data_IF_432632866712
#
_entry.id   IF_432632866712
#
_cell.length_a   1.000
_cell.length_b   1.000
_cell.length_c   1.000
_cell.angle_alpha   90.00
_cell.angle_beta   90.00
_cell.angle_gamma   90.00
#
_symmetry.space_group_name_H-M   'P 1'
#
loop_
_entity.id
_entity.type
_entity.pdbx_description
1 polymer ?
#
# COMPACT_ATOMS: atom_id res chain seq x y z
N UNK A 1 -1.63 13.27 -25.11
CA UNK A 1 -0.86 13.22 -23.40
C UNK A 1 0.02 13.55 -23.15
N UNK A 2 1.06 14.46 -22.64
CA UNK A 2 2.35 14.05 -22.06
C UNK A 2 2.79 13.78 -20.85
N UNK A 3 3.40 12.74 -20.93
CA UNK A 3 4.07 12.04 -19.47
C UNK A 3 3.91 12.55 -18.38
N UNK A 4 4.45 14.43 -18.62
CA UNK A 4 4.77 14.67 -17.51
C UNK A 4 3.30 14.88 -16.57
N UNK A 5 2.09 15.39 -17.47
CA UNK A 5 0.98 15.94 -16.72
C UNK A 5 0.12 14.22 -16.21
N UNK A 6 0.59 13.14 -16.87
CA UNK A 6 0.02 11.72 -16.77
C UNK A 6 0.36 11.86 -14.80
N UNK A 7 1.94 11.40 -15.16
CA UNK A 7 2.65 11.32 -13.71
C UNK A 7 2.13 11.96 -12.85
N UNK A 8 1.80 13.40 -13.27
CA UNK A 8 1.26 14.68 -11.69
C UNK A 8 0.17 14.02 -11.08
N UNK A 9 -0.29 13.95 -12.12
CA UNK A 9 -2.16 13.03 -11.79
C UNK A 9 -1.69 12.01 -10.91
N UNK A 10 -0.74 11.11 -11.42
CA UNK A 10 -0.86 10.19 -10.58
C UNK A 10 -0.27 10.22 -9.22
N UNK A 11 0.60 10.92 -8.84
CA UNK A 11 1.56 11.76 -7.92
C UNK A 11 0.34 12.12 -6.91
N UNK A 12 -0.10 13.05 -7.21
CA UNK A 12 -1.00 13.52 -6.89
C UNK A 12 -2.53 12.19 -5.84
N UNK A 13 -3.30 11.77 -6.92
CA UNK A 13 -4.01 10.57 -6.87
C UNK A 13 -3.36 9.68 -5.44
N UNK A 14 -2.73 9.40 -5.76
CA UNK A 14 -1.27 8.28 -5.05
C UNK A 14 -1.26 8.92 -3.46
N UNK A 15 -1.37 10.40 -3.26
CA UNK A 15 -1.39 11.19 -2.01
C UNK A 15 -2.25 11.12 -0.98
N UNK A 16 -3.24 11.12 -2.32
CA UNK A 16 -4.73 11.87 -1.61
C UNK A 16 -5.02 10.17 -0.95
N UNK A 17 -4.75 8.61 -1.66
CA UNK A 17 -4.59 7.49 -1.64
C UNK A 17 -3.92 7.77 0.13
N UNK A 18 -2.88 7.92 0.18
CA UNK A 18 -2.16 7.59 1.09
C UNK A 18 -2.24 8.66 2.80
N UNK A 19 -2.76 9.91 2.27
CA UNK A 19 -3.69 10.65 3.39
C UNK A 19 -4.56 10.19 3.57
N UNK A 20 -5.94 9.92 3.37
CA UNK A 20 -7.01 9.23 3.53
C UNK A 20 -6.76 7.79 4.52
N UNK A 21 -5.73 6.96 4.01
CA UNK A 21 -5.26 5.95 5.39
C UNK A 21 -4.56 6.64 6.22
N UNK A 22 -3.66 7.60 6.00
CA UNK A 22 -2.74 8.79 8.11
C UNK A 22 -4.18 9.31 8.65
N UNK A 23 -5.11 9.75 8.19
CA UNK A 23 -6.87 10.10 8.82
C UNK A 23 -7.28 9.09 9.37
N UNK A 24 -7.38 7.62 8.31
CA UNK A 24 -8.03 6.55 9.23
C UNK A 24 -9.34 6.29 8.58
N UNK A 25 -9.98 7.02 7.20
CA UNK A 25 -10.98 7.05 6.89
C UNK A 25 -10.82 5.87 5.85
N UNK A 26 -9.83 5.34 5.06
CA UNK A 26 -9.17 4.33 4.25
C UNK A 26 -8.43 3.26 4.97
N UNK A 27 -8.73 2.03 5.09
CA UNK A 27 -7.98 0.59 5.53
C UNK A 27 -7.42 0.24 4.41
N UNK A 28 -6.27 -0.69 5.42
CA UNK A 28 -5.14 -1.62 4.70
C UNK A 28 -5.99 -2.68 3.87
N UNK A 29 -7.18 -3.04 4.71
CA UNK A 29 -8.08 -4.15 3.64
C UNK A 29 -8.82 -3.59 2.49
N UNK A 30 -8.96 -2.71 2.56
CA UNK A 30 -9.81 -1.33 1.52
C UNK A 30 -8.85 -1.75 0.49
N UNK A 31 -8.06 -0.89 0.66
CA UNK A 31 -6.97 -0.76 -0.09
C UNK A 31 -6.45 -1.92 -0.72
N UNK A 32 -6.21 -2.84 -0.52
CA UNK A 32 -5.84 -4.22 -0.95
C UNK A 32 -6.76 -4.76 -1.58
N UNK A 33 -8.44 -4.95 -1.36
CA UNK A 33 -9.31 -5.07 -2.14
C UNK A 33 -9.35 -4.40 -3.12
N UNK A 34 -9.18 -2.99 -3.07
CA UNK A 34 -9.05 -2.30 -4.38
C UNK A 34 -7.86 -2.21 -5.53
N UNK A 35 -7.33 -3.57 -5.13
CA UNK A 35 -6.00 -4.07 -5.84
C UNK A 35 -6.32 -4.00 -7.85
N UNK A 36 -7.26 -4.17 -8.11
CA UNK A 36 -8.05 -4.24 -9.72
C UNK A 36 -7.65 -2.89 -10.16
N UNK A 37 -7.47 -1.61 -9.31
CA UNK A 37 -7.73 -0.23 -9.58
C UNK A 37 -5.78 0.24 -10.41
N UNK A 38 -6.02 0.79 -11.56
CA UNK A 38 -4.73 1.21 -11.82
C UNK A 38 -3.44 1.45 -10.80
N UNK A 39 -4.00 2.94 -10.46
CA UNK A 39 -3.57 3.75 -8.84
C UNK A 39 -3.05 2.52 -8.25
N UNK A 40 -3.94 1.57 -7.41
CA UNK A 40 -3.29 0.67 -6.24
C UNK A 40 -2.48 0.23 -7.17
N UNK A 41 -2.59 -0.97 -8.30
CA UNK A 41 -1.47 -1.64 -8.81
C UNK A 41 -0.65 -1.60 -8.31
N UNK A 42 -0.04 0.02 -8.75
CA UNK A 42 1.09 0.88 -9.00
C UNK A 42 1.64 1.03 -8.02
N UNK A 43 0.96 1.13 -6.89
CA UNK A 43 1.58 1.57 -5.70
C UNK A 43 2.11 0.43 -4.60
N UNK A 44 3.43 1.09 -4.18
CA UNK A 44 4.33 -0.02 -3.06
C UNK A 44 3.53 -0.60 -2.22
N UNK A 45 3.58 -1.19 -1.82
CA UNK A 45 3.20 -2.14 -0.44
C UNK A 45 3.88 -1.31 0.47
N UNK A 46 4.82 -1.05 0.75
CA UNK A 46 5.68 -0.32 1.95
C UNK A 46 4.76 1.10 1.76
N UNK A 47 4.30 1.69 0.79
CA UNK A 47 3.89 2.46 0.83
C UNK A 47 2.61 2.80 2.15
N UNK A 48 1.88 2.01 1.26
CA UNK A 48 0.64 1.77 2.28
C UNK A 48 1.00 1.47 3.33
N UNK A 49 1.80 0.60 3.88
CA UNK A 49 1.62 0.22 5.45
C UNK A 49 2.13 1.42 6.10
N UNK A 50 2.80 2.30 5.33
CA UNK A 50 3.93 3.29 6.59
C UNK A 50 2.81 3.96 6.19
N UNK A 51 1.81 4.21 5.50
CA UNK A 51 0.72 5.08 5.49
C UNK A 51 -0.34 4.77 6.97
N UNK A 52 0.04 3.84 7.25
CA UNK A 52 -1.00 3.39 8.77
C UNK A 52 -0.17 4.17 9.81
N UNK A 53 -1.09 5.41 10.66
CA UNK A 53 -0.07 5.78 11.80
C UNK A 53 0.64 4.45 12.45
N UNK A 54 1.55 4.79 13.14
CA UNK A 54 2.26 4.05 14.30
C UNK A 54 3.43 2.91 13.56
N UNK A 55 3.21 2.59 11.99
CA UNK A 55 4.22 2.00 11.67
C UNK A 55 5.01 2.51 10.16
N UNK A 56 6.34 2.81 11.14
CA UNK A 56 7.68 3.01 10.87
C UNK A 56 8.39 2.44 9.54
N UNK A 57 9.22 2.82 9.38
CA UNK A 57 10.14 1.66 8.34
C UNK A 57 10.81 0.50 8.56
N UNK A 58 10.81 0.41 9.81
CA UNK A 58 12.09 -0.73 10.30
C UNK A 58 10.81 -1.53 10.56
N UNK A 59 10.02 -1.37 11.39
CA UNK A 59 8.24 -2.27 11.63
C UNK A 59 7.75 -2.63 9.99
N UNK A 60 7.66 -1.59 9.46
CA UNK A 60 7.38 -2.04 7.48
C UNK A 60 7.82 -3.19 6.97
N UNK A 61 9.41 -2.89 7.19
CA UNK A 61 10.40 -3.87 6.58
C UNK A 61 9.66 -5.62 7.49
N UNK A 62 10.12 -5.22 8.82
CA UNK A 62 9.70 -6.48 9.39
C UNK A 62 8.80 -7.35 8.93
N UNK A 63 7.44 -6.33 9.01
CA UNK A 63 6.09 -7.37 8.82
C UNK A 63 6.13 -7.47 7.10
N UNK A 64 6.83 -7.36 6.47
CA UNK A 64 6.91 -7.45 4.93
C UNK A 64 7.78 -8.88 5.20
N UNK A 65 8.94 -8.89 5.77
CA UNK A 65 9.66 -9.90 5.55
C UNK A 65 8.96 -11.13 6.12
N UNK A 66 8.63 -10.71 7.51
CA UNK A 66 7.28 -12.06 8.30
C UNK A 66 5.98 -12.53 7.06
N UNK A 67 5.78 -11.72 6.37
CA UNK A 67 4.34 -11.61 5.69
C UNK A 67 5.23 -12.47 4.38
N UNK A 68 6.13 -12.41 4.16
CA UNK A 68 6.96 -12.82 2.57
C UNK A 68 6.71 -11.79 1.22
N UNK A 69 6.76 -11.05 1.69
CA UNK A 69 6.62 -10.20 0.56
C UNK A 69 7.63 -9.04 0.59
N UNK A 70 8.15 -9.08 -0.58
CA UNK A 70 9.23 -8.56 -1.38
C UNK A 70 9.71 -6.97 -1.16
N UNK A 71 10.86 -6.08 -0.44
CA UNK A 71 10.78 -4.92 -0.07
C UNK A 71 10.40 -3.84 -1.32
N UNK A 72 10.28 -4.37 -2.49
CA UNK A 72 9.56 -3.45 -4.05
C UNK A 72 8.65 -3.92 -4.81
N UNK A 73 7.55 -5.36 -3.99
CA UNK A 73 6.70 -5.40 -4.17
C UNK A 73 5.76 -4.02 -3.89
N UNK A 74 4.86 -4.56 -5.36
CA UNK A 74 3.45 -3.42 -5.55
C UNK A 74 2.41 -4.24 -5.06
N UNK A 75 1.26 -3.28 -4.72
CA UNK A 75 0.26 -3.83 -4.53
C UNK A 75 -0.47 -4.97 -5.33
N UNK A 76 -0.76 -4.75 -7.01
CA UNK A 76 -1.24 -5.40 -7.44
C UNK A 76 -0.44 -6.78 -8.28
N UNK A 77 0.86 -7.03 -7.38
CA UNK A 77 1.47 -8.02 -7.49
C UNK A 77 1.27 -8.82 -6.21
N UNK A 78 0.66 -8.25 -5.19
CA UNK A 78 0.28 -9.46 -3.73
C UNK A 78 0.01 -10.58 -4.20
N UNK A 79 -0.07 -12.07 -4.13
CA UNK A 79 -1.10 -13.11 -3.76
C UNK A 79 -1.82 -12.77 -2.78
N UNK A 80 -3.02 -13.82 -2.35
CA UNK A 80 -3.99 -13.37 -1.67
C UNK A 80 -3.69 -13.82 -0.47
N UNK A 81 -2.87 -15.35 -0.38
CA UNK A 81 -1.95 -15.15 0.95
C UNK A 81 -1.34 -14.49 1.63
N UNK A 82 -0.36 -13.53 0.99
CA UNK A 82 0.49 -12.95 1.21
C UNK A 82 -0.47 -11.40 1.96
N UNK A 83 -1.65 -11.28 1.38
CA UNK A 83 -2.32 -10.15 1.55
C UNK A 83 -3.40 -10.23 3.04
N UNK A 84 -3.92 -11.80 2.89
CA UNK A 84 -3.76 -12.39 4.87
C UNK A 84 -2.71 -11.90 5.28
N UNK A 85 -1.69 -12.99 5.38
CA UNK A 85 -0.73 -12.68 6.23
C UNK A 85 -0.73 -11.05 6.55
N UNK A 86 -0.02 -10.15 5.94
CA UNK A 86 -0.09 -8.68 6.57
C UNK A 86 -1.29 -8.02 6.72
N UNK A 87 -2.53 -8.71 6.35
CA UNK A 87 -3.70 -8.21 7.41
C UNK A 87 -3.50 -8.95 9.11
N UNK A 88 -3.60 -9.72 8.98
CA UNK A 88 -3.14 -10.48 10.17
C UNK A 88 -1.83 -9.84 11.63
N UNK A 89 -0.94 -9.47 10.10
CA UNK A 89 0.02 -9.19 11.19
C UNK A 89 0.00 -7.56 11.69
N UNK A 90 -1.03 -7.03 10.69
CA UNK A 90 -1.49 -5.41 11.06
C UNK A 90 -2.24 -5.74 12.18
N UNK A 91 -3.39 -6.36 12.73
CA UNK A 91 -4.16 -6.42 13.79
C UNK A 91 -3.73 -6.86 15.05
N UNK A 92 -2.71 -7.85 14.73
CA UNK A 92 -1.64 -7.95 15.99
C UNK A 92 -1.18 -7.14 16.86
#
# INVERSE_FOLDING_TARGET
MSLARAWRSWLMRSAALLAGMRSGTTSVAEVFGRSGEELVKKTRVAQVLRAVPGYGHASVAALMAVSGVAEKRRVGGLTEQQRERLLQALAS
#
